data_IF_603268603581
#
_entry.id   IF_603268603581
#
_cell.length_a   1.000
_cell.length_b   1.000
_cell.length_c   1.000
_cell.angle_alpha   90.00
_cell.angle_beta   90.00
_cell.angle_gamma   90.00
#
_symmetry.space_group_name_H-M   'P 1'
#
loop_
_entity.id
_entity.type
_entity.pdbx_description
1 polymer ?
#
# COMPACT_ATOMS: atom_id res chain seq x y z
N UNK A 1 -30.77 2.87 39.65
CA UNK A 1 -30.22 3.00 38.52
C UNK A 1 -30.46 1.59 37.64
N UNK A 2 -31.40 1.30 36.85
CA UNK A 2 -32.10 0.14 36.54
C UNK A 2 -31.00 -0.88 35.92
N UNK A 3 -31.42 -2.23 36.25
CA UNK A 3 -30.80 -3.02 35.01
C UNK A 3 -30.54 -2.74 34.10
N UNK A 4 -31.16 -1.90 33.14
CA UNK A 4 -31.68 -1.96 31.93
C UNK A 4 -31.09 -1.38 31.05
N UNK A 5 -31.10 0.18 32.18
CA UNK A 5 -30.33 1.20 31.61
C UNK A 5 -28.47 1.14 31.67
N UNK A 6 -28.00 0.04 32.86
CA UNK A 6 -26.62 -0.16 32.69
C UNK A 6 -26.54 -1.10 31.53
N UNK A 7 -27.38 -2.08 31.18
CA UNK A 7 -27.34 -2.57 29.98
C UNK A 7 -26.95 -2.07 28.64
N UNK A 8 -27.60 -0.58 28.67
CA UNK A 8 -27.95 -0.25 27.45
C UNK A 8 -26.47 0.29 27.31
N UNK A 9 -26.04 0.96 28.54
CA UNK A 9 -24.99 1.70 28.35
C UNK A 9 -23.53 1.05 27.94
N UNK A 10 -23.88 -0.41 28.32
CA UNK A 10 -22.49 -1.12 28.06
C UNK A 10 -22.51 -1.72 26.57
N UNK A 11 -23.70 -1.96 26.33
CA UNK A 11 -23.92 -2.14 24.76
C UNK A 11 -23.51 -0.79 23.49
N UNK A 12 -23.66 0.47 24.16
CA UNK A 12 -23.72 0.98 23.04
C UNK A 12 -21.83 1.69 23.22
N UNK A 13 -21.22 1.02 24.40
CA UNK A 13 -19.96 1.32 24.31
C UNK A 13 -19.34 0.77 23.59
N UNK A 14 -19.75 -0.72 23.49
CA UNK A 14 -19.16 -1.76 23.01
C UNK A 14 -18.93 -1.23 21.17
N UNK A 15 -20.88 -0.79 20.60
CA UNK A 15 -20.51 -0.44 19.75
C UNK A 15 -19.69 0.84 18.87
N UNK A 16 -19.20 1.61 20.03
CA UNK A 16 -18.50 2.81 19.32
C UNK A 16 -17.38 2.40 19.24
N UNK A 17 -16.45 1.22 20.46
CA UNK A 17 -15.26 0.45 20.51
C UNK A 17 -15.12 -0.14 19.03
N UNK A 18 -16.26 -0.58 18.86
CA UNK A 18 -16.39 -1.49 17.51
C UNK A 18 -15.87 -0.44 15.94
N UNK A 19 -16.54 0.90 15.96
CA UNK A 19 -16.69 1.30 15.15
C UNK A 19 -15.59 2.07 14.86
N UNK A 20 -14.81 2.66 16.13
CA UNK A 20 -13.00 3.36 16.01
C UNK A 20 -12.38 1.79 15.54
N UNK A 21 -12.32 1.03 15.88
CA UNK A 21 -11.26 -0.34 15.28
C UNK A 21 -11.47 -0.70 13.59
N UNK A 22 -13.05 -0.17 13.26
CA UNK A 22 -13.41 -0.16 11.75
C UNK A 22 -12.53 0.96 10.96
N UNK A 23 -12.45 1.93 11.87
CA UNK A 23 -12.48 3.47 11.09
C UNK A 23 -11.15 3.10 11.37
N UNK A 24 -9.57 2.93 11.77
CA UNK A 24 -8.34 2.41 11.80
C UNK A 24 -8.21 1.45 10.64
N UNK A 25 -8.97 0.58 10.80
CA UNK A 25 -8.16 -0.61 9.74
C UNK A 25 -8.63 0.09 8.51
N UNK A 26 -9.63 0.88 8.10
CA UNK A 26 -9.94 1.73 6.69
C UNK A 26 -8.75 2.11 6.50
N UNK A 27 -8.30 2.99 7.10
CA UNK A 27 -7.49 4.15 7.17
C UNK A 27 -6.18 3.55 6.98
N UNK A 28 -5.79 2.80 7.50
CA UNK A 28 -4.46 1.75 6.75
C UNK A 28 -4.30 1.88 5.86
N UNK A 29 -5.13 0.89 5.08
CA UNK A 29 -5.26 0.76 3.62
C UNK A 29 -5.16 1.82 2.76
N UNK A 30 -5.31 2.68 2.94
CA UNK A 30 -6.06 3.85 1.96
C UNK A 30 -4.30 4.44 1.40
N UNK A 31 -3.35 4.70 2.82
CA UNK A 31 -2.42 5.16 2.49
C UNK A 31 -1.20 4.58 1.83
N UNK A 32 -1.34 3.30 2.04
CA UNK A 32 -0.46 2.22 0.84
C UNK A 32 -0.69 2.11 -0.13
N UNK A 33 -1.68 2.17 -0.76
CA UNK A 33 -2.22 2.46 -2.17
C UNK A 33 -1.79 3.33 -3.30
N UNK A 34 -1.79 4.77 -2.60
CA UNK A 34 -1.79 5.75 -3.25
C UNK A 34 -0.08 5.93 -3.31
N UNK A 35 0.68 5.65 -2.39
CA UNK A 35 2.22 5.01 -2.62
C UNK A 35 2.83 4.52 -3.31
N UNK A 36 2.14 3.10 -3.29
CA UNK A 36 2.13 2.43 -4.79
C UNK A 36 2.09 2.52 -6.19
N UNK A 37 1.03 3.32 -6.15
CA UNK A 37 0.47 4.15 -7.49
C UNK A 37 1.42 4.85 -8.42
N UNK A 38 2.05 6.00 -6.96
CA UNK A 38 3.13 6.93 -7.45
C UNK A 38 4.22 6.29 -7.89
N UNK A 39 4.51 5.38 -7.24
CA UNK A 39 5.50 4.88 -7.10
C UNK A 39 6.15 3.96 -9.08
N UNK A 40 4.62 3.42 -9.07
CA UNK A 40 4.46 2.83 -10.39
C UNK A 40 4.29 4.28 -11.52
N UNK A 41 3.62 5.11 -11.31
CA UNK A 41 3.66 6.21 -12.53
C UNK A 41 5.26 6.56 -12.52
N UNK A 42 6.32 6.85 -11.37
CA UNK A 42 6.98 7.46 -11.11
C UNK A 42 8.31 6.66 -12.14
N UNK A 43 8.02 4.80 -12.17
CA UNK A 43 8.82 3.92 -12.77
C UNK A 43 8.02 4.18 -14.23
N UNK A 44 7.45 4.46 -14.36
CA UNK A 44 6.58 4.30 -15.46
C UNK A 44 7.62 5.47 -16.62
N UNK A 45 7.08 6.69 -16.09
CA UNK A 45 8.16 7.86 -16.48
C UNK A 45 9.38 7.78 -16.86
N UNK A 46 10.26 7.17 -15.88
CA UNK A 46 11.53 6.64 -16.18
C UNK A 46 12.17 5.31 -16.92
N UNK A 47 11.00 4.83 -16.95
CA UNK A 47 11.04 3.46 -18.73
C UNK A 47 10.99 4.43 -19.92
N UNK A 48 9.55 5.87 -19.69
CA UNK A 48 9.63 6.53 -20.97
C UNK A 48 10.42 7.45 -21.45
N UNK A 49 11.19 7.58 -20.14
CA UNK A 49 12.31 9.22 -20.37
C UNK A 49 14.31 8.24 -20.67
N UNK A 50 13.71 7.02 -21.05
CA UNK A 50 15.21 6.01 -21.21
C UNK A 50 16.28 6.01 -20.25
N UNK A 51 15.53 6.45 -18.55
CA UNK A 51 16.79 6.60 -17.74
C UNK A 51 16.85 5.28 -17.17
N UNK A 52 17.98 4.36 -17.62
CA UNK A 52 18.00 2.84 -16.98
C UNK A 52 18.16 2.74 -15.60
N UNK A 53 19.25 3.52 -15.32
CA UNK A 53 19.73 4.19 -13.83
C UNK A 53 18.45 4.69 -13.24
N UNK A 54 17.50 5.70 -13.25
CA UNK A 54 16.12 5.58 -12.69
C UNK A 54 15.14 4.83 -12.68
N UNK A 55 14.61 3.90 -13.64
CA UNK A 55 13.93 3.17 -14.07
C UNK A 55 14.45 1.99 -12.98
N UNK A 56 15.38 1.30 -12.56
CA UNK A 56 16.09 0.56 -12.31
C UNK A 56 15.60 0.53 -10.66
N UNK A 57 16.28 2.38 -10.00
CA UNK A 57 15.98 2.49 -8.60
C UNK A 57 14.47 2.48 -8.36
N UNK A 58 13.50 3.19 -9.15
CA UNK A 58 12.18 3.15 -9.18
C UNK A 58 11.36 2.09 -8.83
N UNK A 59 11.72 0.89 -9.73
CA UNK A 59 11.50 -0.50 -10.19
C UNK A 59 11.74 -1.25 -8.93
N UNK A 60 12.92 -1.02 -7.95
CA UNK A 60 12.91 -1.80 -7.13
C UNK A 60 12.22 -0.77 -5.69
N UNK A 61 11.59 0.41 -5.88
CA UNK A 61 11.32 0.72 -4.85
C UNK A 61 9.47 0.45 -5.21
N UNK A 62 9.18 0.10 -6.14
CA UNK A 62 7.70 -0.32 -6.90
C UNK A 62 7.24 -1.66 -6.35
N UNK A 63 8.40 -2.43 -6.61
CA UNK A 63 8.06 -3.67 -6.19
C UNK A 63 8.76 -4.17 -4.67
N UNK A 64 9.15 -3.48 -3.90
CA UNK A 64 9.63 -3.58 -2.97
C UNK A 64 7.82 -3.21 -1.99
N UNK A 65 7.55 -2.09 -2.51
CA UNK A 65 6.31 -1.49 -2.13
C UNK A 65 5.44 -2.24 -1.98
N UNK A 66 4.80 -3.10 -3.22
CA UNK A 66 4.10 -4.11 -3.57
C UNK A 66 4.09 -5.24 -2.81
N UNK A 67 5.10 -5.71 -2.31
CA UNK A 67 5.77 -6.80 -1.36
C UNK A 67 5.61 -6.16 0.21
N UNK A 68 5.53 -5.45 0.30
CA UNK A 68 5.57 -4.73 1.69
C UNK A 68 7.33 -5.19 2.39
N UNK A 69 8.05 -4.15 0.96
CA UNK A 69 9.62 -3.96 1.34
C UNK A 69 10.37 -5.50 1.30
N UNK A 70 9.60 -6.50 0.92
CA UNK A 70 10.76 -8.22 0.07
C UNK A 70 10.66 -8.07 -1.12
N UNK A 71 12.15 -7.59 -2.05
CA UNK A 71 11.97 -7.73 -3.55
C UNK A 71 12.52 -9.50 -3.79
N UNK A 72 11.66 -10.08 -4.75
CA UNK A 72 12.04 -11.23 -4.98
C UNK A 72 12.44 -11.31 -6.04
N UNK A 73 13.30 -12.49 -6.62
CA UNK A 73 13.50 -12.96 -7.89
C UNK A 73 13.21 -13.14 -8.85
N UNK A 74 11.97 -13.02 -8.72
CA UNK A 74 11.06 -12.52 -10.00
C UNK A 74 10.69 -11.14 -10.44
N UNK A 75 10.82 -10.53 -8.63
CA UNK A 75 10.55 -8.78 -9.76
C UNK A 75 11.99 -8.38 -10.22
N UNK A 76 13.10 -8.54 -9.65
CA UNK A 76 14.28 -8.09 -10.23
C UNK A 76 13.92 -8.63 -11.56
N UNK A 77 13.77 -9.99 -12.16
CA UNK A 77 13.76 -10.57 -13.33
C UNK A 77 12.74 -9.68 -14.21
N UNK A 78 11.56 -9.18 -13.64
CA UNK A 78 10.81 -8.33 -14.79
C UNK A 78 10.98 -6.88 -14.99
N UNK A 79 11.59 -6.43 -13.63
CA UNK A 79 12.65 -4.64 -13.73
C UNK A 79 13.34 -5.12 -14.69
N UNK A 80 14.35 -6.47 -14.92
CA UNK A 80 15.37 -6.59 -16.03
C UNK A 80 14.79 -5.97 -17.65
N UNK A 81 13.55 -7.44 -17.15
CA UNK A 81 13.09 -7.38 -18.94
C UNK A 81 12.40 -6.16 -19.45
N UNK A 82 11.83 -5.05 -18.33
CA UNK A 82 11.25 -3.62 -18.61
C UNK A 82 12.21 -2.83 -18.95
N UNK A 83 13.65 -2.72 -18.67
CA UNK A 83 14.96 -1.95 -18.80
C UNK A 83 15.39 -2.43 -19.93
N UNK A 84 14.88 -3.80 -20.48
CA UNK A 84 15.63 -4.10 -21.56
C UNK A 84 14.78 -3.85 -23.21
N UNK A 85 13.54 -3.66 -22.84
CA UNK A 85 12.46 -3.19 -23.72
C UNK A 85 13.14 -1.38 -24.15
N UNK A 86 13.41 -0.93 -22.74
CA UNK A 86 13.71 0.39 -23.19
C UNK A 86 14.84 0.86 -24.72
N UNK A 87 13.75 1.13 -25.36
CA UNK A 87 14.82 1.29 -27.31
C UNK A 87 15.57 2.89 -26.93
#
# INVERSE_FOLDING_TARGET
MDRQIRLYIFVAVLVIIAIIIIYYFFRASKSHTTKVSKLKEDYQLALRDNNKQLALKLGREYYSALRNGTLTLYDEQAIANDLASIQ
#
